data_IF_224891281487
#
_entry.id   IF_224891281487
#
_cell.length_a   1.000
_cell.length_b   1.000
_cell.length_c   1.000
_cell.angle_alpha   90.00
_cell.angle_beta   90.00
_cell.angle_gamma   90.00
#
_symmetry.space_group_name_H-M   'P 1'
#
loop_
_entity.id
_entity.type
_entity.pdbx_description
1 polymer ?
#
# COMPACT_ATOMS: atom_id res chain seq x y z
N UNK A 1 23.06 -1.40 19.92
CA UNK A 1 22.62 -0.52 20.91
C UNK A 1 21.42 0.29 19.43
N UNK A 2 20.42 0.95 19.60
CA UNK A 2 19.64 1.52 18.86
C UNK A 2 18.05 0.81 18.58
N UNK A 3 18.46 -0.61 19.43
CA UNK A 3 17.17 -1.72 18.62
C UNK A 3 15.99 -0.51 19.62
N UNK A 4 14.73 -1.06 18.46
CA UNK A 4 13.49 -0.91 19.45
C UNK A 4 13.07 -2.38 19.64
N UNK A 5 12.50 -2.18 21.12
CA UNK A 5 11.92 -3.83 21.15
C UNK A 5 10.65 -3.78 21.70
N UNK A 6 9.45 -4.73 21.71
CA UNK A 6 8.52 -4.20 22.08
C UNK A 6 8.28 -5.57 22.91
N UNK A 7 7.51 -5.44 24.07
CA UNK A 7 6.89 -6.69 24.97
C UNK A 7 5.66 -6.33 24.03
N UNK A 8 4.93 -7.30 24.23
CA UNK A 8 3.20 -7.51 24.63
C UNK A 8 2.92 -8.73 24.92
N UNK A 9 2.23 -9.13 26.05
CA UNK A 9 1.71 -10.45 26.54
C UNK A 9 0.46 -10.24 27.29
N UNK A 10 0.01 -10.89 27.42
CA UNK A 10 -1.47 -10.83 28.28
C UNK A 10 -1.16 -11.15 29.69
N UNK A 11 -1.42 -10.90 30.65
CA UNK A 11 -1.25 -11.36 32.14
C UNK A 11 -2.86 -11.12 32.82
N UNK A 12 -2.90 -11.54 33.89
CA UNK A 12 -3.74 -11.88 34.56
C UNK A 12 -5.07 -10.61 34.51
N UNK A 13 -4.18 -9.02 34.52
CA UNK A 13 -4.69 -8.40 34.80
C UNK A 13 -4.92 -7.46 33.20
N UNK A 14 -4.96 -8.33 31.82
CA UNK A 14 -4.96 -7.97 30.86
C UNK A 14 -3.24 -7.52 30.10
N UNK A 15 -3.58 -6.52 29.18
CA UNK A 15 -2.47 -6.67 28.19
C UNK A 15 -1.72 -6.19 28.94
N UNK A 16 0.16 -6.73 28.96
CA UNK A 16 1.15 -6.08 28.87
C UNK A 16 1.97 -5.27 28.21
N UNK A 17 1.95 -4.02 28.01
CA UNK A 17 2.64 -3.61 26.86
C UNK A 17 3.47 -2.55 27.08
N UNK A 18 5.12 -2.62 26.54
CA UNK A 18 5.65 -1.24 26.38
C UNK A 18 6.62 -1.54 25.34
N UNK A 19 7.14 -0.40 24.90
CA UNK A 19 8.07 -0.01 23.65
C UNK A 19 9.00 0.71 24.26
N UNK A 20 10.72 -0.28 23.97
CA UNK A 20 11.93 0.44 24.10
C UNK A 20 13.04 0.69 23.36
N UNK A 21 13.64 1.98 23.65
CA UNK A 21 14.88 1.56 22.78
C UNK A 21 15.91 1.10 23.94
N UNK A 22 16.57 0.39 23.29
CA UNK A 22 18.30 -0.18 23.41
C UNK A 22 19.57 0.41 23.71
N UNK A 23 19.90 0.67 24.88
CA UNK A 23 20.59 1.55 24.74
C UNK A 23 22.09 0.89 24.69
N UNK A 24 22.32 -0.22 24.76
CA UNK A 24 23.23 -0.75 24.72
C UNK A 24 23.66 -2.31 24.79
N UNK A 25 24.52 -3.38 24.18
CA UNK A 25 23.79 -4.21 24.13
C UNK A 25 25.88 -5.40 23.92
N UNK A 26 25.58 -6.36 25.16
CA UNK A 26 27.14 -7.11 24.92
C UNK A 26 26.55 -8.36 25.26
N UNK A 27 27.23 -9.84 24.18
CA UNK A 27 26.88 -10.92 24.39
C UNK A 27 25.32 -10.92 24.67
N UNK A 28 24.31 -11.41 25.70
CA UNK A 28 23.25 -11.91 25.75
C UNK A 28 22.53 -10.65 26.54
N UNK A 29 23.21 -9.89 27.10
CA UNK A 29 22.74 -8.91 27.84
C UNK A 29 22.31 -7.74 27.08
N UNK A 30 21.23 -7.00 27.07
CA UNK A 30 20.64 -5.53 26.70
C UNK A 30 20.19 -4.97 27.83
N UNK A 31 20.86 -3.44 27.24
CA UNK A 31 20.40 -2.32 28.95
C UNK A 31 19.91 -1.51 28.01
N UNK A 32 18.72 -1.14 28.46
CA UNK A 32 16.94 -0.09 28.70
C UNK A 32 17.45 1.17 29.41
N UNK A 33 17.14 1.80 29.39
CA UNK A 33 16.95 3.43 30.33
C UNK A 33 15.73 3.09 31.15
N UNK A 34 15.60 3.19 32.45
CA UNK A 34 14.71 2.99 33.32
C UNK A 34 13.21 3.54 32.75
N UNK A 35 13.48 5.29 32.20
CA UNK A 35 12.84 6.37 31.23
C UNK A 35 12.07 5.66 30.29
N UNK A 36 12.77 5.01 29.49
CA UNK A 36 11.60 4.05 28.22
C UNK A 36 10.99 3.56 29.00
N UNK A 37 10.59 2.81 29.97
CA UNK A 37 9.32 2.05 30.76
C UNK A 37 8.15 3.17 31.58
N UNK A 38 7.42 3.79 30.09
CA UNK A 38 6.46 4.69 30.20
C UNK A 38 5.19 4.51 30.67
N UNK A 39 4.75 2.60 30.05
CA UNK A 39 3.18 2.12 29.92
C UNK A 39 3.26 1.15 30.86
N UNK A 40 4.32 0.67 31.39
CA UNK A 40 4.43 -1.19 31.62
C UNK A 40 5.89 -1.25 32.75
N UNK A 41 6.15 -1.71 33.75
CA UNK A 41 7.42 -2.10 34.27
C UNK A 41 7.31 -3.41 33.55
N UNK A 42 8.76 -3.87 33.28
CA UNK A 42 9.30 -5.08 33.13
C UNK A 42 9.42 -5.83 34.03
N UNK A 43 9.32 -7.02 33.38
CA UNK A 43 9.58 -8.42 34.77
C UNK A 43 10.14 -9.67 33.89
N UNK A 44 10.65 -10.71 35.04
CA UNK A 44 11.32 -11.11 34.32
C UNK A 44 9.84 -12.57 33.75
N UNK A 45 10.70 -12.76 32.69
CA UNK A 45 9.75 -13.67 31.70
C UNK A 45 8.98 -12.79 30.72
N UNK A 46 9.48 -12.14 30.93
CA UNK A 46 8.67 -11.00 29.64
C UNK A 46 9.50 -11.09 28.14
N UNK A 47 8.50 -11.46 27.42
CA UNK A 47 9.20 -11.86 25.72
C UNK A 47 9.08 -10.57 25.04
N UNK A 48 10.58 -10.22 24.38
CA UNK A 48 10.52 -8.91 23.59
C UNK A 48 10.67 -9.52 21.95
N UNK A 49 10.31 -8.70 21.08
CA UNK A 49 10.53 -8.64 19.62
C UNK A 49 11.09 -7.45 19.12
N UNK A 50 12.27 -7.45 18.28
CA UNK A 50 13.03 -6.36 17.36
C UNK A 50 11.74 -6.18 16.57
N UNK A 51 11.44 -4.53 16.52
CA UNK A 51 10.42 -3.84 15.85
C UNK A 51 11.13 -3.03 14.79
N UNK A 52 12.34 -2.93 15.25
CA UNK A 52 13.33 -2.00 14.27
C UNK A 52 14.54 -1.01 15.00
N UNK A 53 15.02 -0.17 14.57
CA UNK A 53 16.35 0.42 14.94
C UNK A 53 15.96 1.66 14.61
N UNK A 54 16.41 2.60 15.47
CA UNK A 54 16.46 4.22 15.47
C UNK A 54 18.03 4.96 14.57
N UNK A 55 19.08 4.00 13.78
CA UNK A 55 19.67 3.98 13.42
C UNK A 55 20.68 3.46 12.29
N UNK A 56 20.47 2.60 12.19
CA UNK A 56 20.69 1.22 11.61
C UNK A 56 19.68 0.83 10.63
N UNK A 57 19.20 1.31 9.40
CA UNK A 57 18.70 1.36 8.19
C UNK A 57 18.33 -0.42 8.02
N UNK A 58 19.28 -1.11 8.28
CA UNK A 58 19.31 -2.76 7.45
C UNK A 58 18.47 -3.65 8.99
N UNK A 59 18.20 -2.78 9.79
CA UNK A 59 16.90 -3.20 11.22
C UNK A 59 16.27 -2.60 11.44
N UNK A 60 15.99 -2.15 10.38
CA UNK A 60 14.36 -1.10 10.12
C UNK A 60 13.52 -1.87 9.52
N UNK A 61 13.40 -2.97 9.03
CA UNK A 61 12.38 -3.84 8.46
C UNK A 61 11.83 -5.08 9.32
N UNK A 62 10.64 -4.99 9.04
CA UNK A 62 9.87 -6.46 9.64
C UNK A 62 8.65 -6.77 8.98
N UNK A 63 7.98 -7.97 9.43
CA UNK A 63 6.86 -8.07 8.42
C UNK A 63 6.13 -8.54 10.19
N UNK A 64 5.19 -7.87 9.82
CA UNK A 64 3.72 -8.13 11.27
C UNK A 64 2.63 -8.69 11.08
N UNK A 65 2.67 -9.53 11.75
CA UNK A 65 1.34 -10.67 11.63
C UNK A 65 0.55 -10.42 12.85
N UNK A 66 -0.67 -9.46 13.08
CA UNK A 66 -1.23 -8.90 14.31
C UNK A 66 -2.72 -9.66 14.15
N UNK A 67 -3.79 -10.08 15.16
CA UNK A 67 -4.70 -10.53 15.23
C UNK A 67 -6.07 -9.88 16.48
N UNK A 68 -5.02 -9.10 17.35
CA UNK A 68 -5.66 -8.56 18.45
C UNK A 68 -6.20 -7.40 18.67
N UNK A 69 -5.39 -6.61 17.66
CA UNK A 69 -4.96 -4.76 18.03
C UNK A 69 -6.09 -4.49 16.91
N UNK A 70 -6.37 -3.02 17.19
CA UNK A 70 -7.53 -2.25 16.51
C UNK A 70 -7.01 -2.56 15.05
N UNK A 71 -8.19 -2.55 14.17
CA UNK A 71 -7.99 -2.74 12.88
C UNK A 71 -7.16 -3.97 12.17
N UNK A 72 -7.54 -5.29 12.72
CA UNK A 72 -7.65 -6.52 12.80
C UNK A 72 -8.16 -7.58 12.16
N UNK A 73 -8.25 -8.61 11.55
CA UNK A 73 -6.92 -9.22 11.25
C UNK A 73 -5.70 -8.44 10.28
N UNK A 74 -4.51 -8.81 10.13
CA UNK A 74 -3.81 -8.28 9.11
C UNK A 74 -2.31 -8.94 8.89
N UNK A 75 -1.47 -8.89 7.53
CA UNK A 75 -0.24 -8.82 7.65
C UNK A 75 0.68 -7.70 7.18
N UNK A 76 1.62 -6.83 8.19
CA UNK A 76 1.97 -5.86 7.29
C UNK A 76 3.65 -6.47 7.01
N UNK A 77 4.07 -5.68 6.00
CA UNK A 77 5.44 -5.53 5.40
C UNK A 77 5.76 -3.88 6.00
N UNK A 78 6.99 -4.01 6.75
CA UNK A 78 7.20 -2.87 7.09
C UNK A 78 8.52 -2.40 6.78
N UNK A 79 8.72 -1.33 6.29
CA UNK A 79 10.41 -0.71 6.44
C UNK A 79 10.52 0.51 6.62
N UNK A 80 11.59 1.42 7.27
CA UNK A 80 11.98 2.22 7.83
C UNK A 80 11.31 1.96 9.07
N UNK A 81 11.35 1.23 9.97
CA UNK A 81 10.92 1.37 11.50
C UNK A 81 12.57 1.89 12.50
N UNK A 82 11.82 3.13 12.46
CA UNK A 82 12.99 4.55 12.99
C UNK A 82 12.47 4.84 14.53
N UNK A 83 11.12 4.93 15.03
CA UNK A 83 10.31 4.94 16.09
C UNK A 83 9.24 4.31 16.33
N UNK A 84 8.80 4.13 18.03
CA UNK A 84 8.30 3.36 18.66
C UNK A 84 6.86 3.35 18.34
N UNK A 85 7.01 2.97 16.40
CA UNK A 85 5.30 3.38 15.90
C UNK A 85 5.67 3.15 14.51
N UNK A 86 4.90 3.00 13.90
CA UNK A 86 4.75 2.46 12.39
C UNK A 86 4.77 3.61 11.82
N UNK A 87 4.85 4.81 11.81
CA UNK A 87 4.24 6.07 10.93
C UNK A 87 5.47 6.24 9.57
N UNK A 88 4.83 5.88 8.47
CA UNK A 88 5.93 6.14 6.99
C UNK A 88 6.41 4.99 6.90
N UNK A 89 6.12 3.69 7.71
CA UNK A 89 6.93 2.72 7.80
C UNK A 89 6.22 1.39 6.68
N UNK A 90 5.25 1.88 6.69
CA UNK A 90 3.85 0.67 5.94
C UNK A 90 4.19 0.28 4.00
N UNK A 91 4.43 -0.97 4.03
CA UNK A 91 5.28 -1.01 2.07
C UNK A 91 3.73 -1.62 1.65
N UNK A 92 3.22 -2.95 2.27
CA UNK A 92 2.45 -3.56 1.95
C UNK A 92 1.45 -4.12 3.15
N UNK A 93 -0.35 -3.91 3.32
CA UNK A 93 -0.41 -4.67 3.84
C UNK A 93 -1.88 -5.96 3.13
N UNK A 94 -2.04 -6.54 3.89
CA UNK A 94 -3.37 -7.55 3.63
C UNK A 94 -3.97 -7.97 4.76
N UNK A 95 -5.03 -7.58 4.47
CA UNK A 95 -5.95 -7.73 5.46
C UNK A 95 -6.66 -6.25 5.19
N UNK A 96 -6.95 -6.24 6.53
CA UNK A 96 -7.89 -4.84 7.35
C UNK A 96 -7.08 -3.46 6.74
N UNK A 97 -7.53 -2.73 6.04
CA UNK A 97 -6.74 -1.36 5.64
C UNK A 97 -7.65 -0.36 5.99
N UNK A 98 -8.49 -0.31 7.21
CA UNK A 98 -8.91 0.67 7.68
C UNK A 98 -7.91 1.32 8.66
N UNK A 99 -7.71 3.29 8.74
CA UNK A 99 -6.96 3.49 8.97
C UNK A 99 -5.71 4.07 8.25
N UNK A 100 -5.49 3.25 7.04
CA UNK A 100 -4.23 3.71 5.82
C UNK A 100 -4.76 4.98 5.86
N UNK A 101 -3.76 5.83 5.62
CA UNK A 101 -3.71 7.40 4.93
C UNK A 101 -3.02 7.20 4.07
N UNK A 102 -3.23 7.56 3.01
CA UNK A 102 -2.06 7.43 1.81
C UNK A 102 -2.56 8.75 0.55
N UNK A 103 -1.48 10.05 0.46
CA UNK A 103 -1.97 11.14 -0.20
C UNK A 103 -2.26 10.75 -1.78
N UNK A 104 -1.80 9.83 -1.63
CA UNK A 104 -1.70 9.11 -3.23
C UNK A 104 -3.11 8.53 -3.80
N UNK A 105 -4.28 8.72 -2.80
CA UNK A 105 -5.33 8.52 -3.24
C UNK A 105 -6.46 9.76 -2.03
N UNK A 106 -7.20 10.13 -2.74
CA UNK A 106 -7.93 11.06 -2.82
C UNK A 106 -8.81 10.71 -1.26
N UNK A 107 -8.88 11.91 -0.59
CA UNK A 107 -9.49 11.33 0.94
C UNK A 107 -11.23 10.90 1.15
N UNK A 108 -11.75 10.91 0.37
CA UNK A 108 -13.10 10.33 -0.34
C UNK A 108 -12.67 8.39 -0.09
N UNK A 109 -11.90 8.22 -0.95
CA UNK A 109 -11.35 6.92 -1.13
C UNK A 109 -9.87 6.15 -1.08
N UNK A 110 -9.97 6.47 0.55
CA UNK A 110 -8.96 6.00 0.82
C UNK A 110 -8.90 4.35 1.17
N UNK A 111 -7.80 3.52 1.71
CA UNK A 111 -8.08 2.72 1.62
C UNK A 111 -8.85 1.96 2.61
N UNK A 112 -9.63 1.19 2.86
CA UNK A 112 -10.20 0.61 3.47
C UNK A 112 -11.10 -1.52 3.55
N UNK A 113 -11.64 -1.40 4.53
CA UNK A 113 -12.14 -2.94 4.55
C UNK A 113 -11.01 -3.65 4.84
N UNK A 114 -11.17 -5.07 4.16
CA UNK A 114 -10.68 -6.26 3.71
C UNK A 114 -10.04 -5.98 2.57
N UNK A 115 -8.66 -6.24 2.15
CA UNK A 115 -8.08 -5.69 0.60
C UNK A 115 -6.70 -6.24 1.07
N UNK A 116 -5.60 -5.85 -0.26
CA UNK A 116 -4.37 -5.74 -0.28
C UNK A 116 -3.93 -4.23 -0.95
N UNK A 117 -2.92 -4.00 0.05
CA UNK A 117 -2.58 -2.38 0.23
C UNK A 117 -0.49 -2.83 0.01
N UNK A 118 -0.25 -2.09 -1.37
CA UNK A 118 1.16 -1.88 -1.42
C UNK A 118 1.32 -0.68 -2.50
N UNK A 119 2.80 -0.65 -2.30
CA UNK A 119 3.54 0.57 -3.11
C UNK A 119 3.73 0.12 -4.79
N UNK A 120 3.69 -1.09 -5.23
CA UNK A 120 3.96 -1.52 -5.74
C UNK A 120 3.35 -3.11 -6.30
N UNK A 121 2.19 -3.32 -7.41
CA UNK A 121 1.78 -5.41 -7.36
C UNK A 121 2.36 -5.55 -9.01
N UNK A 122 3.34 -6.65 -8.76
CA UNK A 122 3.33 -7.13 -10.30
C UNK A 122 2.59 -8.61 -10.08
N UNK A 123 1.67 -8.85 -11.00
CA UNK A 123 0.73 -9.57 -11.16
C UNK A 123 0.88 -10.27 -12.37
N UNK A 124 1.34 -11.72 -12.62
CA UNK A 124 1.39 -12.63 -13.49
C UNK A 124 0.09 -13.73 -12.92
N UNK A 125 -0.88 -13.48 -14.08
CA UNK A 125 -2.15 -14.47 -14.61
C UNK A 125 -3.28 -13.23 -14.55
N UNK A 126 -4.37 -14.01 -14.66
CA UNK A 126 -5.38 -13.53 -14.41
C UNK A 126 -6.02 -12.76 -13.00
N UNK A 127 -6.95 -11.87 -13.30
CA UNK A 127 -7.16 -10.73 -12.66
C UNK A 127 -8.23 -10.33 -12.83
N UNK A 128 -9.25 -11.01 -11.91
CA UNK A 128 -10.66 -11.17 -12.09
C UNK A 128 -11.74 -9.52 -11.58
N UNK A 129 -12.25 -8.96 -12.05
CA UNK A 129 -13.25 -7.81 -11.10
C UNK A 129 -14.27 -8.66 -10.67
N UNK A 130 -14.99 -7.68 -9.90
CA UNK A 130 -16.34 -8.69 -9.23
C UNK A 130 -17.38 -8.94 -10.17
N UNK A 131 -17.59 -8.18 -11.28
CA UNK A 131 -18.16 -8.72 -12.27
C UNK A 131 -18.18 -10.31 -12.90
N UNK A 132 -16.77 -10.72 -12.58
CA UNK A 132 -16.65 -11.90 -13.19
C UNK A 132 -15.38 -11.65 -14.63
N UNK A 133 -15.69 -10.17 -15.01
CA UNK A 133 -14.53 -10.19 -16.25
C UNK A 133 -13.00 -9.95 -15.79
N UNK A 134 -11.99 -10.57 -16.58
CA UNK A 134 -10.53 -9.99 -16.52
C UNK A 134 -10.20 -8.85 -16.77
N UNK A 135 -9.53 -8.40 -16.54
CA UNK A 135 -8.84 -6.99 -16.26
C UNK A 135 -8.63 -6.27 -17.28
N UNK A 136 -8.08 -7.27 -18.04
CA UNK A 136 -7.40 -7.29 -19.40
C UNK A 136 -8.34 -6.72 -20.60
N UNK A 137 -9.47 -7.68 -20.37
CA UNK A 137 -10.82 -7.62 -21.49
C UNK A 137 -11.04 -6.54 -21.38
N UNK A 138 -12.02 -6.23 -20.25
CA UNK A 138 -12.36 -4.72 -19.73
C UNK A 138 -11.47 -3.49 -19.71
N UNK A 139 -9.68 -3.48 -20.04
CA UNK A 139 -9.43 -2.38 -21.30
C UNK A 139 -9.17 -2.36 -22.62
N UNK A 140 -8.92 -3.84 -23.31
CA UNK A 140 -9.30 -4.03 -24.15
C UNK A 140 -10.93 -3.46 -24.72
N UNK A 141 -11.49 -3.67 -24.12
CA UNK A 141 -13.12 -3.00 -24.20
C UNK A 141 -13.48 -1.71 -24.39
N UNK A 142 -12.39 -1.19 -23.40
CA UNK A 142 -12.45 0.63 -23.07
C UNK A 142 -11.82 0.99 -24.50
N UNK A 143 -10.47 0.72 -24.61
CA UNK A 143 -9.16 0.93 -25.82
C UNK A 143 -10.25 1.31 -26.88
N UNK A 144 -11.57 0.05 -27.37
CA UNK A 144 -12.00 -0.47 -29.07
C UNK A 144 -13.13 0.72 -28.92
N UNK A 145 -13.77 0.99 -27.50
CA UNK A 145 -14.56 2.20 -27.07
C UNK A 145 -13.81 3.50 -27.72
N UNK A 146 -13.12 3.88 -27.14
CA UNK A 146 -12.35 5.44 -27.27
C UNK A 146 -11.93 5.20 -28.88
N UNK A 147 -11.25 4.03 -29.59
CA UNK A 147 -10.71 4.62 -31.13
C UNK A 147 -11.70 4.56 -31.73
N UNK A 148 -13.46 3.75 -31.32
CA UNK A 148 -14.71 3.88 -32.46
C UNK A 148 -15.50 5.44 -31.96
N UNK A 149 -15.10 6.13 -31.12
CA UNK A 149 -15.36 7.24 -30.50
C UNK A 149 -14.80 8.61 -31.29
N UNK A 150 -12.98 8.23 -31.27
CA UNK A 150 -12.56 9.17 -32.20
C UNK A 150 -12.81 8.94 -33.99
N UNK A 151 -13.27 7.58 -33.86
CA UNK A 151 -13.13 7.41 -35.32
C UNK A 151 -14.38 8.33 -35.82
N UNK A 152 -15.51 7.95 -35.39
CA UNK A 152 -16.78 8.80 -35.24
C UNK A 152 -16.39 10.69 -35.51
N UNK A 153 -15.75 11.07 -34.14
CA UNK A 153 -15.57 12.36 -34.32
C UNK A 153 -14.40 12.75 -35.65
N UNK A 154 -13.56 12.09 -36.21
CA UNK A 154 -12.46 12.20 -36.88
C UNK A 154 -14.03 12.20 -38.47
N UNK A 155 -14.71 11.50 -38.76
CA UNK A 155 -15.75 11.21 -39.82
C UNK A 155 -16.31 12.55 -39.59
N UNK A 156 -17.28 13.23 -38.97
CA UNK A 156 -17.71 14.06 -38.57
C UNK A 156 -17.06 15.72 -38.82
N UNK A 157 -15.91 15.46 -38.33
CA UNK A 157 -14.56 16.93 -38.24
C UNK A 157 -14.32 16.81 -40.07
N UNK A 158 -13.93 15.92 -40.66
CA UNK A 158 -13.93 15.32 -42.14
C UNK A 158 -14.88 14.48 -42.67
N UNK A 159 -15.82 15.47 -43.18
CA UNK A 159 -16.95 14.82 -43.62
C UNK A 159 -16.58 14.40 -45.30
N UNK A 160 -16.41 13.37 -46.02
CA UNK A 160 -15.41 13.29 -47.28
C UNK A 160 -15.35 13.96 -47.90
N UNK A 161 -14.49 15.03 -48.38
CA UNK A 161 -14.77 16.12 -49.30
C UNK A 161 -14.82 14.87 -50.89
N UNK A 162 -16.26 15.10 -50.63
CA UNK A 162 -16.99 14.18 -51.88
C UNK A 162 -16.26 14.82 -53.19
N UNK A 163 -15.14 14.01 -53.60
CA UNK A 163 -14.32 14.18 -54.91
C UNK A 163 -15.61 15.51 -55.64
N UNK A 164 -15.22 16.58 -55.80
CA UNK A 164 -15.83 17.66 -56.72
C UNK A 164 -15.26 17.05 -58.24
N UNK A 165 -15.68 15.59 -58.63
CA UNK A 165 -15.36 15.56 -60.08
C UNK A 165 -16.64 16.68 -60.47
N UNK A 166 -16.62 17.32 -60.46
CA UNK A 166 -17.29 18.74 -61.74
C UNK A 166 -17.05 17.98 -63.07
N UNK A 167 -17.83 17.00 -63.37
CA UNK A 167 -17.97 16.63 -65.37
C UNK A 167 -18.04 17.60 -65.95
N UNK A 168 -18.79 19.08 -65.36
CA UNK A 168 -18.98 19.67 -66.36
C UNK A 168 -17.67 21.39 -66.50
N UNK A 169 -16.44 20.75 -66.02
CA UNK A 169 -15.46 21.50 -66.32
C UNK A 169 -14.91 21.65 -67.87
N UNK A 170 -15.15 20.46 -68.71
CA UNK A 170 -14.60 20.36 -70.02
C UNK A 170 -15.35 20.91 -71.16
N UNK A 171 -16.87 21.16 -70.99
CA UNK A 171 -17.24 21.64 -72.23
C UNK A 171 -17.20 23.49 -71.95
N UNK A 172 -16.10 23.92 -72.89
CA UNK A 172 -16.34 25.31 -73.24
C UNK A 172 -15.08 26.09 -73.19
N UNK A 173 -14.13 25.46 -74.26
CA UNK A 173 -13.22 26.53 -75.19
C UNK A 173 -13.70 25.96 -76.46
N UNK A 174 -13.93 26.01 -77.48
CA UNK A 174 -13.92 26.26 -78.49
C UNK A 174 -13.77 27.89 -79.21
#
# INVERSE_FOLDING_TARGET
AHDLMRCQTFTGGGLKSYWVEVSSATGDTVIVAKSEFTSSVPEVGDECVLMGNTVNQKRQNLALIAATEDGMPRIDVLSGVKAKNFSGALRARLGNLDGIIDSWFPSAKQPRGNGLYCDNAFLKGTFLLETGEDVKTRFEATEGKIESAVEGVRRDLMPDQGYLSNPSFNDGLD
#
